data_IF_548284741256
#
_entry.id   IF_548284741256
#
_cell.length_a   1.000
_cell.length_b   1.000
_cell.length_c   1.000
_cell.angle_alpha   90.00
_cell.angle_beta   90.00
_cell.angle_gamma   90.00
#
_symmetry.space_group_name_H-M   'P 1'
#
loop_
_entity.id
_entity.type
_entity.pdbx_description
1 polymer ?
#
# COMPACT_ATOMS: atom_id res chain seq x y z
N UNK A 1 15.56 3.44 1.19
CA UNK A 1 15.10 1.99 1.24
C UNK A 1 15.47 1.28 2.32
N UNK A 2 17.19 1.41 2.89
CA UNK A 2 17.90 0.53 3.73
C UNK A 2 17.10 0.72 5.01
N UNK A 3 16.51 1.23 5.59
CA UNK A 3 15.89 1.57 6.77
C UNK A 3 14.14 0.46 7.21
N UNK A 4 13.64 0.22 5.80
CA UNK A 4 12.68 -0.69 5.61
C UNK A 4 13.33 -2.02 5.49
N UNK A 5 14.23 -2.36 4.98
CA UNK A 5 14.96 -3.64 4.88
C UNK A 5 15.52 -4.22 6.20
N UNK A 6 16.31 -2.96 6.83
CA UNK A 6 17.09 -3.43 8.17
C UNK A 6 16.20 -3.74 8.45
N UNK A 7 14.65 -2.95 9.12
CA UNK A 7 13.54 -3.17 10.05
C UNK A 7 12.56 -4.55 9.48
N UNK A 8 11.97 -5.14 8.30
CA UNK A 8 11.56 -5.26 8.02
C UNK A 8 11.92 -7.18 6.71
N UNK A 9 13.22 -6.68 6.73
CA UNK A 9 14.34 -8.35 6.22
C UNK A 9 15.11 -8.27 6.45
N UNK A 10 15.35 -8.51 8.25
CA UNK A 10 16.82 -8.10 8.76
C UNK A 10 16.98 -9.40 8.36
N UNK A 11 16.78 -11.02 8.56
CA UNK A 11 17.67 -12.36 7.86
C UNK A 11 18.23 -11.96 6.56
N UNK A 12 18.05 -11.06 5.71
CA UNK A 12 18.33 -10.72 4.23
C UNK A 12 18.86 -9.56 4.12
N UNK A 13 18.90 -8.76 5.41
CA UNK A 13 19.50 -7.15 4.97
C UNK A 13 20.71 -7.10 3.91
N UNK A 14 21.37 -7.86 4.32
CA UNK A 14 22.79 -7.79 3.38
C UNK A 14 22.82 -8.27 1.95
N UNK A 15 21.47 -9.21 1.83
CA UNK A 15 21.23 -9.63 0.51
C UNK A 15 19.97 -8.55 -0.32
N UNK A 16 19.41 -8.00 0.36
CA UNK A 16 18.37 -6.90 -0.27
C UNK A 16 19.44 -6.09 -0.02
N UNK A 17 20.63 -5.83 0.38
CA UNK A 17 21.31 -4.54 0.66
C UNK A 17 22.64 -4.19 -0.72
N UNK A 18 22.68 -5.85 -1.14
CA UNK A 18 23.85 -5.75 -2.47
C UNK A 18 22.79 -5.75 -3.60
N UNK A 19 21.47 -6.25 -3.21
CA UNK A 19 20.47 -6.08 -4.71
C UNK A 19 20.14 -4.81 -4.97
N UNK A 20 20.10 -4.00 -4.21
CA UNK A 20 19.77 -2.13 -4.05
C UNK A 20 21.05 -1.72 -4.36
N UNK A 21 22.35 -2.19 -4.20
CA UNK A 21 23.42 -1.35 -4.45
C UNK A 21 23.87 -1.69 -6.19
N UNK A 22 23.18 -2.95 -6.37
CA UNK A 22 23.26 -3.14 -8.15
C UNK A 22 22.34 -1.88 -8.45
N UNK A 23 21.69 -2.33 -8.18
CA UNK A 23 20.17 -1.19 -8.60
C UNK A 23 20.42 0.01 -8.93
N UNK A 24 20.66 0.63 -8.21
CA UNK A 24 21.51 2.45 -7.85
C UNK A 24 22.65 2.46 -8.53
N UNK A 25 23.44 1.41 -8.59
CA UNK A 25 24.50 1.54 -9.81
C UNK A 25 24.05 1.63 -11.06
N UNK A 26 23.12 1.20 -11.14
CA UNK A 26 22.47 0.62 -12.80
C UNK A 26 21.27 1.58 -13.23
N UNK A 27 21.39 2.55 -12.37
CA UNK A 27 20.58 3.39 -12.21
C UNK A 27 20.70 4.75 -12.82
N UNK A 28 22.20 5.00 -11.79
CA UNK A 28 23.16 5.93 -12.13
C UNK A 28 23.94 6.25 -13.27
N UNK A 29 24.16 4.37 -14.10
CA UNK A 29 24.82 4.69 -15.02
C UNK A 29 24.10 4.72 -16.39
N UNK A 30 22.44 4.47 -16.41
CA UNK A 30 21.38 4.89 -16.94
C UNK A 30 21.70 6.72 -16.80
N UNK A 31 21.56 7.19 -16.00
CA UNK A 31 21.40 8.35 -15.80
C UNK A 31 23.19 9.22 -16.35
N UNK A 32 23.64 8.62 -16.55
CA UNK A 32 25.27 9.49 -16.75
C UNK A 32 26.00 9.96 -15.75
N UNK A 33 25.44 9.53 -14.46
CA UNK A 33 25.46 9.74 -13.26
C UNK A 33 27.03 9.09 -12.50
N UNK A 34 28.14 9.69 -12.34
CA UNK A 34 29.02 8.73 -11.72
C UNK A 34 28.84 8.76 -10.15
N UNK A 35 29.67 7.82 -9.36
CA UNK A 35 29.53 7.63 -8.43
C UNK A 35 30.73 8.28 -8.01
N UNK A 36 29.64 9.06 -6.95
CA UNK A 36 30.69 10.33 -5.73
C UNK A 36 31.23 8.77 -4.74
N UNK A 37 32.74 9.77 -3.99
CA UNK A 37 33.36 9.14 -3.24
C UNK A 37 33.00 9.73 -2.37
N UNK A 38 32.73 9.57 -0.86
CA UNK A 38 32.85 10.41 0.55
C UNK A 38 32.96 10.21 1.48
N UNK A 39 33.13 10.55 2.76
CA UNK A 39 33.88 10.59 3.99
C UNK A 39 32.68 10.87 4.97
N UNK A 40 31.54 11.80 4.33
CA UNK A 40 30.08 11.97 4.85
C UNK A 40 29.39 10.99 4.86
N UNK A 41 28.97 10.76 6.29
CA UNK A 41 28.41 9.48 6.47
C UNK A 41 26.40 10.14 6.29
N UNK A 42 26.04 9.66 5.26
CA UNK A 42 24.26 9.55 5.13
C UNK A 42 23.49 8.75 5.25
N UNK A 43 23.84 7.19 5.48
CA UNK A 43 23.28 6.01 5.40
C UNK A 43 23.53 6.05 7.00
N UNK A 44 22.67 5.15 7.84
CA UNK A 44 22.82 4.72 9.44
C UNK A 44 23.85 3.97 9.93
N UNK A 45 24.89 4.53 10.36
CA UNK A 45 25.93 4.05 10.93
C UNK A 45 25.58 1.93 11.52
N UNK A 46 24.77 2.09 12.15
CA UNK A 46 23.96 1.00 12.48
C UNK A 46 24.03 -0.22 11.42
N UNK A 47 24.26 -0.10 10.49
CA UNK A 47 24.18 -0.57 9.76
C UNK A 47 25.29 -0.79 9.00
N UNK A 48 26.70 -0.90 9.25
CA UNK A 48 27.61 -0.94 8.84
C UNK A 48 28.23 -2.40 9.78
N UNK A 49 28.01 -2.49 10.62
CA UNK A 49 28.15 -4.30 11.82
C UNK A 49 27.75 -5.53 10.98
N UNK A 50 26.34 -4.53 10.29
CA UNK A 50 25.79 -6.10 9.23
C UNK A 50 26.29 -6.53 7.59
N UNK A 51 26.73 -5.06 7.25
CA UNK A 51 27.09 -5.09 5.86
C UNK A 51 28.50 -5.29 5.48
N UNK A 52 29.40 -5.23 6.88
CA UNK A 52 30.36 -4.85 6.89
C UNK A 52 30.80 -3.47 6.08
N UNK A 53 32.42 -3.38 6.27
CA UNK A 53 33.01 -2.03 5.70
C UNK A 53 32.88 -1.81 4.44
N UNK A 54 33.01 -2.91 3.72
CA UNK A 54 33.27 -2.82 1.75
C UNK A 54 31.71 -2.51 1.56
N UNK A 55 30.76 -3.01 1.68
CA UNK A 55 29.20 -2.68 1.14
C UNK A 55 28.56 -1.46 2.00
N UNK A 56 29.08 -1.13 2.52
CA UNK A 56 28.20 0.03 4.01
C UNK A 56 29.48 1.01 3.06
N UNK A 57 30.11 1.25 2.85
CA UNK A 57 31.03 2.65 2.40
C UNK A 57 30.93 2.36 0.53
N UNK A 58 30.56 1.36 0.10
CA UNK A 58 29.38 1.36 -1.35
C UNK A 58 27.94 2.27 -1.34
N UNK A 59 27.24 1.77 -0.36
CA UNK A 59 26.04 2.17 -0.18
C UNK A 59 26.07 3.36 0.37
N UNK A 60 26.99 3.93 0.93
CA UNK A 60 27.07 5.05 1.68
C UNK A 60 27.46 6.30 0.39
N UNK A 61 28.13 5.77 -0.44
CA UNK A 61 28.56 6.72 -1.88
C UNK A 61 27.48 6.66 -2.75
N UNK A 62 26.72 5.90 -3.20
CA UNK A 62 25.39 5.45 -3.97
C UNK A 62 24.66 6.38 -3.23
N UNK A 63 24.00 6.65 -2.03
CA UNK A 63 22.81 7.57 -1.50
C UNK A 63 23.56 8.93 -1.25
N UNK A 64 25.01 9.13 -1.18
CA UNK A 64 25.78 10.35 -0.85
C UNK A 64 25.71 11.20 -3.08
N UNK A 65 25.68 10.00 -3.60
CA UNK A 65 25.75 10.83 -4.61
C UNK A 65 24.52 11.21 -5.85
N UNK A 66 23.25 10.18 -4.95
CA UNK A 66 21.80 10.60 -5.27
C UNK A 66 21.49 11.90 -4.46
N UNK A 67 22.04 12.28 -3.56
CA UNK A 67 21.87 13.32 -2.86
C UNK A 67 22.33 14.73 -3.09
N UNK A 68 23.30 14.29 -4.06
CA UNK A 68 23.75 15.91 -4.33
C UNK A 68 23.75 16.00 -6.19
N UNK A 69 23.35 14.96 -6.69
CA UNK A 69 22.95 15.29 -8.35
C UNK A 69 22.03 14.69 -8.34
N UNK A 70 21.13 14.07 -7.54
CA UNK A 70 19.45 13.42 -8.17
C UNK A 70 18.79 13.95 -7.56
N UNK A 71 18.92 15.01 -6.38
CA UNK A 71 17.76 15.70 -5.56
C UNK A 71 16.34 16.22 -6.14
N UNK A 72 16.56 16.17 -7.76
CA UNK A 72 15.07 16.47 -8.65
C UNK A 72 14.64 15.30 -9.11
N UNK A 73 14.95 14.67 -9.37
CA UNK A 73 15.08 13.10 -10.11
C UNK A 73 13.62 12.61 -8.86
N UNK A 74 12.50 12.59 -9.26
CA UNK A 74 11.28 12.46 -8.40
C UNK A 74 11.37 11.26 -8.31
N UNK A 75 11.77 10.32 -9.00
CA UNK A 75 11.80 8.82 -9.19
C UNK A 75 13.36 8.18 -8.14
N UNK A 76 14.19 8.86 -8.34
CA UNK A 76 15.83 8.07 -7.92
C UNK A 76 15.76 8.25 -6.02
N UNK A 77 14.87 10.06 -5.96
CA UNK A 77 14.92 9.95 -4.43
C UNK A 77 14.31 9.70 -3.85
N UNK A 78 13.15 9.04 -4.06
CA UNK A 78 12.08 8.07 -3.38
C UNK A 78 12.82 6.87 -2.42
N UNK A 79 14.06 6.69 -3.29
CA UNK A 79 15.70 5.50 -2.54
C UNK A 79 16.02 6.30 -1.00
N UNK A 80 15.95 7.59 -0.92
CA UNK A 80 16.64 8.28 0.20
C UNK A 80 15.21 7.89 1.50
N UNK A 81 15.57 7.40 2.29
CA UNK A 81 14.75 6.84 3.85
C UNK A 81 14.19 8.41 4.40
N UNK A 82 15.44 9.29 4.36
CA UNK A 82 15.26 11.13 4.79
C UNK A 82 14.29 11.91 3.94
N UNK A 83 13.79 11.38 3.07
CA UNK A 83 12.64 11.97 2.31
C UNK A 83 11.27 11.72 2.72
N UNK A 84 11.18 10.61 3.79
CA UNK A 84 9.80 10.11 4.42
C UNK A 84 9.42 11.10 5.47
N UNK A 85 8.62 11.37 5.24
CA UNK A 85 7.89 12.46 6.25
C UNK A 85 6.85 12.08 7.10
N UNK A 86 7.09 12.54 7.58
CA UNK A 86 5.66 12.36 9.07
C UNK A 86 4.44 13.34 8.70
N UNK A 87 3.86 12.43 8.75
CA UNK A 87 2.38 12.97 8.17
C UNK A 87 1.98 14.19 8.73
N UNK A 88 1.43 15.11 8.17
CA UNK A 88 1.09 16.36 8.70
C UNK A 88 -0.05 16.75 7.85
N UNK A 89 -1.31 16.45 8.06
CA UNK A 89 -2.69 16.50 7.43
C UNK A 89 -3.40 16.81 8.42
N UNK A 90 -4.92 17.37 8.09
CA UNK A 90 -6.19 17.26 9.25
C UNK A 90 -7.07 16.00 9.00
N UNK A 91 -6.49 15.31 7.44
CA UNK A 91 -7.17 14.05 6.68
C UNK A 91 -6.30 13.10 6.63
N UNK A 92 -5.75 12.57 8.08
CA UNK A 92 -5.05 11.44 8.15
C UNK A 92 -6.01 9.86 7.89
N UNK A 93 -5.20 9.23 7.21
CA UNK A 93 -6.17 7.88 7.10
C UNK A 93 -5.36 5.99 7.49
N UNK A 94 -5.79 5.27 8.04
CA UNK A 94 -4.49 4.34 8.09
C UNK A 94 -5.46 3.08 7.09
N UNK A 95 -4.64 2.56 6.41
CA UNK A 95 -4.70 1.40 5.92
C UNK A 95 -4.18 -0.18 6.25
N UNK A 96 -5.06 -0.55 6.38
CA UNK A 96 -5.40 -2.51 7.01
C UNK A 96 -5.34 -3.62 5.60
N UNK A 97 -4.54 -4.26 5.04
CA UNK A 97 -4.43 -5.26 4.10
C UNK A 97 -3.96 -4.16 2.77
N UNK A 98 -3.22 -3.11 3.07
CA UNK A 98 -2.99 -2.27 1.83
C UNK A 98 -2.29 -3.07 0.93
N UNK A 99 -1.84 -4.00 0.69
CA UNK A 99 -1.00 -4.55 -0.51
C UNK A 99 0.29 -3.50 -0.72
N UNK A 100 0.26 -3.99 -2.02
CA UNK A 100 1.27 -3.00 -2.85
C UNK A 100 0.99 -0.81 -2.51
N UNK A 101 -0.65 -0.53 -1.79
CA UNK A 101 -0.97 0.70 -1.81
C UNK A 101 -1.91 1.11 -2.94
N UNK A 102 -2.40 0.34 -4.00
CA UNK A 102 -3.61 1.18 -4.90
C UNK A 102 -4.55 1.46 -4.38
N UNK A 103 -5.24 1.06 -3.49
CA UNK A 103 -6.08 1.96 -2.40
C UNK A 103 -5.83 3.56 -2.06
N UNK A 104 -4.70 3.12 -1.07
CA UNK A 104 -3.89 4.37 -0.45
C UNK A 104 -3.34 5.22 -1.64
N UNK A 105 -2.96 5.05 -2.43
CA UNK A 105 -2.96 5.77 -4.05
C UNK A 105 -3.89 6.75 -4.66
N UNK A 106 -5.07 6.08 -4.54
CA UNK A 106 -6.31 6.39 -4.79
C UNK A 106 -6.72 7.75 -3.35
N UNK A 107 -6.56 7.53 -2.42
CA UNK A 107 -6.67 8.48 -1.02
C UNK A 107 -5.83 9.48 -0.81
N UNK A 108 -4.79 9.34 -1.04
CA UNK A 108 -3.63 10.22 -1.10
C UNK A 108 -4.00 11.15 -2.42
N UNK A 109 -4.29 10.83 -3.15
CA UNK A 109 -4.67 12.04 -4.76
C UNK A 109 -5.88 12.69 -4.26
N UNK A 110 -6.81 11.90 -3.57
CA UNK A 110 -8.09 12.87 -2.97
C UNK A 110 -7.32 13.41 -1.75
N UNK A 111 -5.82 13.90 -1.66
CA UNK A 111 -5.68 14.63 -0.19
C UNK A 111 -5.22 14.54 1.01
N UNK A 112 -6.08 12.81 1.22
CA UNK A 112 -5.44 12.49 2.52
C UNK A 112 -3.96 11.92 2.76
N UNK A 113 -3.49 11.67 4.10
CA UNK A 113 -2.11 11.34 4.29
C UNK A 113 -1.99 10.29 4.86
N UNK A 114 -1.44 9.50 4.57
CA UNK A 114 -1.45 7.98 5.64
C UNK A 114 -0.94 8.35 6.76
N UNK A 115 -1.47 7.43 7.90
CA UNK A 115 -0.29 7.55 9.24
C UNK A 115 0.06 6.13 9.55
N UNK A 116 -0.91 5.14 9.46
CA UNK A 116 -0.30 4.13 9.46
C UNK A 116 -0.78 2.70 8.50
N UNK A 117 0.13 2.16 7.87
CA UNK A 117 -0.18 0.72 6.60
C UNK A 117 -0.49 -0.46 7.62
N UNK A 118 -0.70 -1.65 7.08
CA UNK A 118 -0.64 -3.54 7.75
C UNK A 118 -0.37 -4.19 6.36
N UNK A 119 0.09 -4.94 5.90
CA UNK A 119 0.34 -5.83 5.10
C UNK A 119 1.01 -6.98 5.84
N UNK A 120 0.41 -8.29 5.74
CA UNK A 120 1.56 -9.33 5.95
C UNK A 120 2.74 -9.86 5.02
N UNK A 121 2.47 -9.32 3.76
CA UNK A 121 3.02 -9.63 2.70
C UNK A 121 4.65 -8.30 2.26
N UNK A 122 5.47 -8.71 2.51
CA UNK A 122 6.41 -8.18 2.71
C UNK A 122 7.29 -7.14 1.60
N UNK A 123 7.00 -8.15 0.69
CA UNK A 123 6.64 -7.59 -0.76
C UNK A 123 5.95 -6.27 -0.95
N UNK A 124 4.75 -6.54 -1.19
CA UNK A 124 4.02 -5.84 -1.12
C UNK A 124 4.34 -4.84 -0.02
N UNK A 125 4.56 -4.44 1.05
CA UNK A 125 5.41 -3.35 1.80
C UNK A 125 6.39 -2.60 1.35
N UNK A 126 7.13 -3.37 0.52
CA UNK A 126 8.53 -2.70 0.01
C UNK A 126 7.84 -2.09 -1.49
N UNK A 127 6.85 -2.43 -2.18
CA UNK A 127 6.39 -1.72 -3.50
C UNK A 127 6.05 -0.36 -2.36
N UNK A 128 4.74 -0.34 -1.51
CA UNK A 128 4.12 0.65 -0.74
C UNK A 128 5.62 1.39 -0.45
N UNK A 129 5.92 1.18 0.41
CA UNK A 129 7.07 2.05 0.97
C UNK A 129 8.16 2.77 0.03
N UNK A 130 8.72 1.93 -1.23
CA UNK A 130 9.04 2.67 -2.20
C UNK A 130 8.02 4.37 -2.78
N UNK A 131 6.66 3.60 -2.76
CA UNK A 131 6.15 4.46 -3.80
C UNK A 131 5.17 5.93 -3.10
N UNK A 132 5.35 5.65 -1.65
CA UNK A 132 4.33 6.45 -0.91
C UNK A 132 5.51 7.27 0.17
N UNK A 133 5.34 8.18 0.58
CA UNK A 133 5.96 9.41 1.65
C UNK A 133 5.79 8.94 3.02
N UNK A 134 5.86 7.47 3.03
CA UNK A 134 5.46 7.00 4.95
C UNK A 134 7.04 6.53 5.76
N UNK A 135 7.26 7.11 7.23
CA UNK A 135 8.55 6.45 7.75
C UNK A 135 8.23 5.08 7.59
N UNK A 136 9.20 4.22 7.79
CA UNK A 136 8.92 2.74 8.24
C UNK A 136 8.55 2.57 9.54
N UNK A 137 8.31 3.45 10.53
CA UNK A 137 7.57 3.21 11.84
C UNK A 137 6.53 3.15 11.78
N UNK A 138 5.81 3.31 10.68
CA UNK A 138 4.07 3.95 10.72
C UNK A 138 3.93 2.62 9.53
N UNK A 139 4.55 1.28 9.61
CA UNK A 139 4.34 -0.32 8.69
C UNK A 139 4.48 -0.99 9.97
N UNK A 140 2.97 -1.78 9.88
CA UNK A 140 3.25 -3.60 10.56
C UNK A 140 3.24 -4.27 9.04
N UNK A 141 4.43 -4.93 9.28
CA UNK A 141 4.32 -6.07 8.62
C UNK A 141 4.49 -7.36 9.26
N UNK A 142 2.82 -8.39 8.81
CA UNK A 142 2.52 -8.88 9.48
C UNK A 142 1.10 -9.69 9.59
N UNK A 143 0.75 -10.50 10.13
CA UNK A 143 -0.85 -10.50 10.37
C UNK A 143 -1.94 -9.56 11.32
N UNK A 144 -2.79 -9.39 11.32
CA UNK A 144 -3.59 -8.39 11.62
C UNK A 144 -4.32 -8.66 12.73
N UNK A 145 -4.05 -9.96 13.00
CA UNK A 145 -4.34 -10.48 14.52
C UNK A 145 -3.48 -10.29 15.48
N UNK A 146 -2.44 -10.10 14.93
CA UNK A 146 -0.76 -10.06 15.63
C UNK A 146 -1.32 -8.29 15.93
N UNK A 147 -1.05 -7.86 14.58
CA UNK A 147 -1.38 -6.41 14.89
C UNK A 147 -2.47 -5.90 16.51
N UNK A 148 -3.94 -6.46 15.99
CA UNK A 148 -4.69 -6.33 17.00
C UNK A 148 -4.33 -6.31 18.35
N UNK A 149 -3.62 -7.55 18.91
CA UNK A 149 -3.33 -7.66 20.40
C UNK A 149 -2.34 -6.55 20.34
N UNK A 150 -1.18 -6.58 19.81
CA UNK A 150 -0.41 -5.46 19.81
C UNK A 150 -0.71 -3.80 20.00
N UNK A 151 -1.79 -3.92 19.86
CA UNK A 151 -2.29 -2.31 18.77
C UNK A 151 -1.98 -1.09 19.98
N UNK A 152 -1.71 -1.46 21.42
CA UNK A 152 -0.96 -0.71 21.75
C UNK A 152 0.60 0.32 21.83
N UNK A 153 0.84 -0.54 20.55
CA UNK A 153 2.44 -0.29 20.42
C UNK A 153 2.22 1.26 19.58
N UNK A 154 1.15 0.83 18.97
CA UNK A 154 0.51 1.71 17.54
C UNK A 154 -0.20 2.69 18.03
N UNK A 155 -0.66 2.97 19.37
CA UNK A 155 -1.49 3.66 19.21
C UNK A 155 -1.63 4.85 19.64
N UNK A 156 -0.43 6.10 19.38
CA UNK A 156 -0.27 6.58 19.60
C UNK A 156 -0.31 7.86 18.22
N UNK A 157 0.34 7.03 17.11
CA UNK A 157 -0.51 6.84 15.32
C UNK A 157 -1.74 7.31 14.99
N UNK A 158 -2.95 6.58 15.85
CA UNK A 158 -4.48 7.06 15.55
C UNK A 158 -4.87 7.68 16.43
N UNK A 159 -4.20 8.94 16.27
CA UNK A 159 -5.17 10.35 16.79
C UNK A 159 -5.58 10.99 15.81
N UNK A 160 -7.42 11.24 15.85
CA UNK A 160 -7.94 12.50 14.92
C UNK A 160 -7.86 11.70 13.43
N UNK A 161 -7.58 10.44 13.08
CA UNK A 161 -7.99 9.33 12.18
C UNK A 161 -9.63 9.58 11.48
N UNK A 162 -9.05 10.66 10.29
CA UNK A 162 -10.47 10.62 9.56
C UNK A 162 -11.11 9.24 8.97
N UNK A 163 -10.30 8.37 8.29
CA UNK A 163 -10.60 7.58 7.31
C UNK A 163 -9.39 6.01 8.01
N UNK A 164 -10.63 4.57 7.96
CA UNK A 164 -9.56 3.76 7.92
C UNK A 164 -10.09 3.22 6.59
N UNK A 165 -9.31 2.47 6.29
CA UNK A 165 -10.04 1.79 4.80
C UNK A 165 -8.88 0.20 5.13
N UNK A 166 -9.41 -0.50 4.27
CA UNK A 166 -8.70 -2.21 4.05
C UNK A 166 -10.15 -2.59 3.11
N UNK A 167 -9.49 -3.75 2.81
CA UNK A 167 -9.11 -5.29 1.39
C UNK A 167 -9.47 -5.99 2.35
N UNK A 168 -10.20 -6.58 3.46
CA UNK A 168 -9.80 -8.21 3.98
C UNK A 168 -10.07 -8.95 3.22
N UNK A 169 -9.45 -10.09 3.42
CA UNK A 169 -9.47 -11.25 2.39
C UNK A 169 -10.68 -12.06 2.50
N UNK A 170 -11.57 -12.35 1.44
CA UNK A 170 -13.12 -12.56 1.64
C UNK A 170 -12.69 -14.50 1.56
N UNK A 171 -11.84 -15.24 1.78
CA UNK A 171 -11.99 -16.44 0.91
C UNK A 171 -12.95 -17.52 1.60
N UNK A 172 -13.60 -16.90 2.93
CA UNK A 172 -14.50 -17.82 3.43
C UNK A 172 -16.14 -17.65 2.75
N UNK A 173 -16.34 -16.52 1.91
CA UNK A 173 -17.60 -16.45 1.27
C UNK A 173 -17.75 -16.46 -0.18
N UNK A 174 -16.57 -16.65 -0.79
CA UNK A 174 -16.57 -16.95 -2.11
C UNK A 174 -18.01 -18.00 -2.87
N UNK A 175 -18.23 -17.54 -3.86
CA UNK A 175 -18.86 -18.91 -4.16
C UNK A 175 -18.60 -20.26 -4.90
N UNK A 176 -16.72 -20.29 -4.66
CA UNK A 176 -16.03 -21.20 -5.04
C UNK A 176 -16.14 -22.56 -3.86
N UNK A 177 -16.18 -21.89 -2.93
CA UNK A 177 -16.59 -22.92 -1.71
C UNK A 177 -17.17 -23.52 -1.39
N UNK A 178 -17.93 -24.56 -1.98
CA UNK A 178 -19.59 -25.10 -1.39
C UNK A 178 -19.31 -25.74 0.11
N UNK A 179 -18.98 -25.61 1.22
CA UNK A 179 -18.44 -25.68 2.31
C UNK A 179 -18.84 -24.82 3.25
N UNK A 180 -19.63 -23.55 3.84
CA UNK A 180 -19.47 -23.48 5.05
C UNK A 180 -19.11 -23.92 5.97
N UNK A 181 -17.74 -24.20 6.54
CA UNK A 181 -17.23 -24.47 7.42
C UNK A 181 -17.60 -23.44 8.40
N UNK A 182 -18.88 -23.67 8.89
CA UNK A 182 -19.14 -22.43 10.32
C UNK A 182 -17.82 -21.93 11.31
N UNK A 183 -16.85 -22.96 11.53
CA UNK A 183 -15.57 -22.61 12.18
C UNK A 183 -13.92 -22.11 11.11
N UNK A 184 -14.19 -21.05 9.97
CA UNK A 184 -13.01 -21.22 9.22
C UNK A 184 -12.48 -20.20 9.75
N UNK A 185 -11.15 -19.93 9.90
CA UNK A 185 -10.39 -18.85 10.35
C UNK A 185 -9.90 -17.64 9.66
N UNK A 186 -10.32 -18.02 8.37
CA UNK A 186 -10.64 -17.09 7.07
C UNK A 186 -12.18 -16.01 7.59
N UNK A 187 -12.93 -16.01 8.64
CA UNK A 187 -14.18 -15.47 9.02
C UNK A 187 -13.11 -14.69 10.23
N UNK A 188 -11.98 -15.04 10.71
CA UNK A 188 -11.39 -14.22 11.64
C UNK A 188 -10.99 -12.98 11.14
N UNK A 189 -9.96 -12.68 10.25
CA UNK A 189 -9.10 -11.74 9.45
C UNK A 189 -10.13 -10.69 9.11
N UNK A 190 -11.79 -10.58 8.97
CA UNK A 190 -12.08 -9.67 8.60
C UNK A 190 -12.45 -8.79 10.12
N UNK A 191 -12.98 -9.40 11.19
CA UNK A 191 -13.28 -9.20 12.65
C UNK A 191 -12.13 -8.66 12.59
N UNK A 192 -10.64 -8.86 13.02
CA UNK A 192 -9.43 -8.17 13.33
C UNK A 192 -9.61 -6.54 12.03
N UNK A 193 -10.19 -6.18 11.49
CA UNK A 193 -10.60 -4.95 10.56
C UNK A 193 -11.57 -4.43 11.36
N UNK A 194 -12.41 -5.18 11.67
CA UNK A 194 -13.60 -4.49 12.31
C UNK A 194 -13.32 -4.20 13.86
N UNK A 195 -12.05 -5.33 14.64
CA UNK A 195 -11.40 -4.47 15.76
C UNK A 195 -10.21 -3.47 15.88
N UNK A 196 -10.43 -3.67 14.35
CA UNK A 196 -8.99 -1.76 14.02
C UNK A 196 -10.35 -0.75 13.85
N UNK A 197 -11.74 -0.82 13.54
CA UNK A 197 -12.50 0.25 12.80
C UNK A 197 -12.97 1.09 14.73
N UNK A 198 -13.15 -0.45 15.44
CA UNK A 198 -13.27 -0.27 16.69
C UNK A 198 -12.38 0.44 17.76
N UNK A 199 -11.37 0.29 17.96
CA UNK A 199 -10.51 1.03 18.13
C UNK A 199 -9.72 2.16 17.77
N UNK A 200 -9.65 2.85 16.64
CA UNK A 200 -9.34 3.81 16.42
C UNK A 200 -11.00 4.52 15.92
N UNK A 201 -11.99 4.21 15.83
CA UNK A 201 -12.96 4.99 15.98
C UNK A 201 -13.12 6.23 14.65
N UNK A 202 -12.70 5.95 13.44
CA UNK A 202 -12.42 6.94 12.63
C UNK A 202 -13.80 7.94 12.04
N UNK A 203 -13.95 8.95 11.57
CA UNK A 203 -15.20 9.54 11.01
C UNK A 203 -15.59 8.85 10.57
N UNK A 204 -15.04 7.51 9.34
CA UNK A 204 -15.10 7.13 8.08
C UNK A 204 -14.60 6.23 8.16
N UNK A 205 -15.42 5.07 7.33
CA UNK A 205 -14.29 3.84 7.14
C UNK A 205 -14.82 3.50 5.21
N UNK A 206 -13.78 2.72 4.49
CA UNK A 206 -14.23 2.55 3.45
C UNK A 206 -13.88 0.71 3.29
N UNK A 207 -14.82 -0.18 3.27
CA UNK A 207 -14.22 -1.67 2.97
C UNK A 207 -14.79 -2.12 1.60
N UNK A 208 -13.45 -2.08 1.16
CA UNK A 208 -13.44 -3.28 -0.59
C UNK A 208 -13.36 -4.25 -0.38
N UNK A 209 -14.29 -4.77 -0.83
CA UNK A 209 -14.02 -6.48 -1.84
C UNK A 209 -14.32 -6.99 -3.11
N UNK A 210 -14.61 -8.21 -3.37
CA UNK A 210 -15.19 -8.41 -4.80
C UNK A 210 -16.53 -8.31 -4.62
N UNK A 211 -17.15 -7.91 -5.85
CA UNK A 211 -18.85 -7.61 -5.81
C UNK A 211 -19.91 -9.32 -5.20
N UNK A 212 -19.46 -9.90 -5.22
CA UNK A 212 -19.84 -11.07 -4.41
C UNK A 212 -20.16 -10.79 -2.89
N UNK A 213 -19.86 -9.61 -2.32
CA UNK A 213 -19.86 -9.29 -0.67
C UNK A 213 -21.23 -9.01 -0.51
N UNK A 214 -21.63 -7.95 -1.43
CA UNK A 214 -22.96 -7.83 -1.54
C UNK A 214 -23.77 -8.26 -1.19
N UNK A 215 -24.00 -9.87 -1.02
CA UNK A 215 -25.04 -10.85 -0.36
C UNK A 215 -24.82 -10.77 1.07
N UNK A 216 -23.85 -10.62 1.63
CA UNK A 216 -23.24 -10.73 2.92
C UNK A 216 -23.64 -9.18 3.99
N UNK A 217 -23.67 -8.06 2.83
CA UNK A 217 -24.16 -6.58 3.24
C UNK A 217 -24.69 -6.70 4.61
N UNK A 218 -25.79 -7.39 5.13
CA UNK A 218 -26.36 -6.93 6.51
C UNK A 218 -26.01 -7.68 7.35
N UNK A 219 -25.02 -9.29 7.15
CA UNK A 219 -24.33 -9.55 8.46
C UNK A 219 -22.92 -8.69 8.66
N UNK A 220 -22.45 -7.65 7.34
CA UNK A 220 -21.31 -7.18 7.88
C UNK A 220 -21.99 -5.77 8.82
N UNK A 221 -22.73 -4.96 8.42
CA UNK A 221 -23.18 -3.83 9.02
C UNK A 221 -23.66 -4.28 10.42
N UNK A 222 -24.37 -5.60 10.60
CA UNK A 222 -24.94 -6.11 12.02
C UNK A 222 -23.41 -6.23 12.83
N UNK A 223 -22.38 -6.81 12.26
CA UNK A 223 -21.04 -6.95 12.71
C UNK A 223 -20.34 -5.69 13.30
N UNK A 224 -20.35 -4.98 12.05
CA UNK A 224 -19.63 -3.80 12.74
C UNK A 224 -20.71 -2.82 13.65
N UNK A 225 -21.95 -2.81 13.76
CA UNK A 225 -22.52 -2.17 14.90
C UNK A 225 -22.13 -3.05 16.51
N UNK A 226 -22.60 -4.16 16.32
CA UNK A 226 -22.30 -5.21 17.35
C UNK A 226 -20.51 -5.05 17.86
N UNK A 227 -19.67 -4.90 17.36
CA UNK A 227 -18.06 -4.99 17.62
C UNK A 227 -17.82 -3.62 18.17
N UNK A 228 -18.16 -2.62 16.89
CA UNK A 228 -17.64 -1.12 16.91
C UNK A 228 -18.69 -0.54 18.17
N UNK A 229 -19.48 -0.71 18.62
CA UNK A 229 -20.22 -0.16 19.75
C UNK A 229 -21.12 1.10 19.17
N UNK A 230 -20.41 1.69 17.82
CA UNK A 230 -20.40 3.04 17.31
C UNK A 230 -21.66 2.79 16.16
N UNK A 231 -22.42 4.01 16.44
CA UNK A 231 -23.41 4.10 15.13
C UNK A 231 -22.61 4.66 14.23
N UNK A 232 -22.69 3.85 12.77
CA UNK A 232 -22.36 4.51 11.58
C UNK A 232 -23.91 4.25 10.83
N UNK A 233 -23.69 5.54 9.96
CA UNK A 233 -24.67 5.04 8.79
C UNK A 233 -23.78 4.30 7.51
N UNK A 234 -24.77 3.12 6.68
CA UNK A 234 -23.54 2.90 6.14
C UNK A 234 -24.21 2.87 4.22
N UNK A 235 -23.31 2.94 3.40
CA UNK A 235 -23.91 3.29 2.32
C UNK A 235 -22.73 2.37 1.17
N UNK A 236 -23.55 1.35 0.84
CA UNK A 236 -22.93 0.22 0.05
C UNK A 236 -23.35 0.38 -0.99
N UNK A 237 -21.92 0.04 -2.16
CA UNK A 237 -21.74 0.28 -3.85
C UNK A 237 -21.37 -0.72 -4.07
N UNK A 238 -21.78 -0.87 -5.26
CA UNK A 238 -20.98 -1.87 -6.46
C UNK A 238 -20.48 -0.76 -7.91
N UNK A 239 -19.12 -0.81 -7.52
CA UNK A 239 -18.48 -0.04 -8.82
C UNK A 239 -17.93 -0.59 -9.38
N UNK A 240 -17.85 -0.14 -11.21
CA UNK A 240 -16.77 -0.74 -12.21
C UNK A 240 -15.95 -0.14 -12.90
N UNK A 241 -14.68 -0.14 -12.23
CA UNK A 241 -13.13 0.50 -12.68
C UNK A 241 -13.74 1.15 -14.14
N UNK A 242 -14.09 0.16 -14.93
CA UNK A 242 -14.25 0.86 -16.26
C UNK A 242 -15.33 2.42 -16.51
N UNK A 243 -16.18 2.30 -15.29
CA UNK A 243 -16.82 3.58 -15.11
C UNK A 243 -15.96 5.05 -14.74
N UNK A 244 -14.57 4.55 -14.51
CA UNK A 244 -13.58 5.53 -13.86
C UNK A 244 -12.39 5.77 -14.49
N UNK A 245 -12.45 5.42 -15.84
CA UNK A 245 -11.31 5.88 -16.43
C UNK A 245 -10.41 5.06 -16.76
N UNK A 246 -10.34 3.69 -15.91
CA UNK A 246 -9.73 2.29 -16.50
C UNK A 246 -10.27 1.77 -17.61
N UNK A 247 -9.63 1.16 -18.48
CA UNK A 247 -10.01 0.35 -19.32
C UNK A 247 -9.90 -1.41 -19.06
N UNK A 248 -10.11 -1.62 -18.11
CA UNK A 248 -10.98 -2.92 -17.55
C UNK A 248 -12.27 -3.07 -16.23
N UNK A 249 -12.82 -4.41 -17.08
CA UNK A 249 -14.27 -4.75 -16.30
C UNK A 249 -13.97 -5.03 -15.41
N UNK A 250 -13.89 -4.86 -14.03
CA UNK A 250 -13.14 -4.98 -12.81
C UNK A 250 -14.60 -4.69 -11.82
N UNK A 251 -15.55 -4.72 -11.34
CA UNK A 251 -16.53 -4.82 -10.51
C UNK A 251 -15.86 -5.08 -9.01
N UNK A 252 -16.15 -4.06 -8.14
CA UNK A 252 -16.02 -4.26 -6.55
C UNK A 252 -17.49 -3.33 -5.88
N UNK A 253 -17.17 -4.36 -4.83
CA UNK A 253 -17.80 -3.76 -3.29
C UNK A 253 -17.32 -2.86 -2.50
N UNK A 254 -18.04 -1.91 -2.63
CA UNK A 254 -17.90 -1.30 -1.25
C UNK A 254 -18.36 -0.90 0.01
N UNK A 255 -18.26 -0.80 1.31
CA UNK A 255 -19.19 -0.31 2.43
C UNK A 255 -18.64 0.26 2.66
N UNK A 256 -19.07 1.65 2.56
CA UNK A 256 -18.47 3.49 3.01
C UNK A 256 -19.34 3.15 4.63
N UNK A 257 -18.94 3.71 5.84
CA UNK A 257 -19.37 3.83 6.80
C UNK A 257 -19.16 5.35 7.21
N UNK A 258 -20.13 6.01 8.28
CA UNK A 258 -19.49 7.52 8.42
C UNK A 258 -20.51 7.79 9.66
N UNK A 259 -19.95 8.35 10.48
CA UNK A 259 -20.70 8.37 11.84
C UNK A 259 -20.40 10.13 12.08
N UNK A 260 -20.38 11.03 11.19
CA UNK A 260 -20.71 12.56 11.15
C UNK A 260 -21.23 13.02 10.96
N UNK A 261 -22.79 12.17 10.48
CA UNK A 261 -23.86 12.06 9.88
C UNK A 261 -24.53 12.88 8.35
N UNK A 262 -23.26 12.33 7.31
CA UNK A 262 -23.65 12.45 6.26
C UNK A 262 -24.29 11.52 5.29
N UNK A 263 -25.16 12.14 4.16
CA UNK A 263 -26.70 11.32 4.24
C UNK A 263 -26.15 10.34 2.91
N UNK A 264 -26.58 9.01 2.84
CA UNK A 264 -25.94 8.27 1.74
C UNK A 264 -26.47 8.64 0.64
N UNK A 265 -27.70 9.57 0.72
CA UNK A 265 -28.17 10.04 -0.48
C UNK A 265 -26.68 10.99 -1.17
N UNK A 266 -26.49 11.88 -0.47
CA UNK A 266 -25.57 12.78 -0.53
C UNK A 266 -24.47 11.87 -1.40
N UNK A 267 -23.66 10.99 -1.01
CA UNK A 267 -22.72 10.61 -1.41
C UNK A 267 -23.32 9.71 -2.78
N UNK A 268 -24.10 8.68 -2.83
CA UNK A 268 -24.66 8.39 -4.09
C UNK A 268 -24.93 9.61 -5.27
N UNK A 269 -25.28 10.52 -5.18
CA UNK A 269 -25.64 11.24 -5.81
C UNK A 269 -24.34 12.14 -6.46
N UNK A 270 -23.22 12.45 -5.44
CA UNK A 270 -21.72 12.35 -5.64
C UNK A 270 -21.30 11.67 -6.82
N UNK A 271 -21.49 10.40 -6.30
CA UNK A 271 -20.70 9.04 -7.28
C UNK A 271 -21.64 9.14 -8.66
N UNK A 272 -22.67 9.28 -8.78
CA UNK A 272 -23.35 9.11 -9.99
C UNK A 272 -22.88 10.29 -11.02
N UNK A 273 -22.86 11.57 -10.39
CA UNK A 273 -22.29 12.82 -11.23
C UNK A 273 -20.59 12.31 -11.57
N UNK A 274 -19.80 11.60 -10.99
CA UNK A 274 -18.64 11.45 -11.21
C UNK A 274 -18.67 10.07 -12.23
N UNK A 275 -19.54 8.91 -12.35
CA UNK A 275 -19.52 7.92 -13.11
C UNK A 275 -20.02 8.50 -14.67
N UNK A 276 -20.75 9.35 -14.59
CA UNK A 276 -21.87 9.92 -15.98
C UNK A 276 -20.52 10.85 -16.65
N UNK A 277 -19.87 11.86 -15.52
CA UNK A 277 -18.97 12.64 -16.20
C UNK A 277 -17.60 11.66 -16.64
N UNK A 278 -17.11 11.05 -16.27
CA UNK A 278 -15.15 10.23 -16.97
C UNK A 278 -15.61 9.69 -18.13
N UNK A 279 -14.66 10.10 -18.50
CA UNK A 279 -14.25 9.26 -20.08
C UNK A 279 -14.19 8.00 -19.74
N UNK A 280 -14.57 7.79 -21.05
CA UNK A 280 -14.23 5.86 -21.49
C UNK A 280 -12.58 5.84 -21.85
N UNK A 281 -12.42 4.42 -21.85
CA UNK A 281 -10.66 4.19 -22.35
C UNK A 281 -10.76 2.88 -23.12
N UNK A 282 -9.88 2.62 -23.82
CA UNK A 282 -9.82 1.32 -24.46
C UNK A 282 -8.40 0.73 -23.98
N UNK A 283 -8.34 -0.53 -24.32
CA UNK A 283 -7.11 -1.42 -23.70
C UNK A 283 -5.93 -0.70 -24.88
N UNK A 284 -6.12 -0.04 -25.86
CA UNK A 284 -5.13 0.49 -26.79
C UNK A 284 -4.50 1.68 -26.13
N UNK A 285 -5.29 2.65 -25.52
CA UNK A 285 -5.58 3.83 -25.16
C UNK A 285 -4.17 3.76 -23.94
N UNK A 286 -3.85 2.47 -22.70
CA UNK A 286 -3.16 1.93 -21.82
C UNK A 286 -2.33 1.40 -22.46
N UNK A 287 -1.60 0.72 -23.92
CA UNK A 287 -0.60 0.57 -24.07
C UNK A 287 -0.08 1.08 -25.24
N UNK A 288 -0.44 2.40 -25.41
CA UNK A 288 0.02 3.31 -26.31
C UNK A 288 1.23 3.83 -25.53
N UNK A 289 1.90 3.75 -26.61
CA UNK A 289 3.58 4.18 -26.11
C UNK A 289 4.58 3.08 -25.48
N UNK A 290 4.13 1.99 -25.35
CA UNK A 290 5.28 0.72 -24.75
C UNK A 290 5.77 -0.16 -25.53
N UNK A 291 6.80 -0.25 -25.40
CA UNK A 291 7.71 -0.49 -26.55
C UNK A 291 7.66 -2.38 -27.21
N UNK A 292 7.51 -2.50 -28.52
CA UNK A 292 7.27 -4.05 -29.06
C UNK A 292 8.18 -4.59 -28.35
N UNK A 293 7.57 -5.79 -27.53
CA UNK A 293 8.40 -6.65 -27.16
C UNK A 293 7.98 -8.05 -27.46
N UNK A 294 8.83 -9.15 -27.55
CA UNK A 294 8.87 -10.57 -27.66
C UNK A 294 8.69 -11.27 -26.64
N UNK A 295 8.23 -12.60 -26.94
CA UNK A 295 8.49 -13.85 -26.24
C UNK A 295 9.73 -14.10 -25.65
N UNK A 296 9.81 -14.09 -23.73
CA UNK A 296 11.06 -14.43 -23.55
C UNK A 296 11.20 -16.06 -23.62
N UNK A 297 12.38 -16.43 -24.20
CA UNK A 297 12.68 -18.24 -25.00
C UNK A 297 13.31 -18.64 -23.61
N UNK A 298 13.56 -18.51 -22.59
CA UNK A 298 13.88 -18.76 -21.35
C UNK A 298 12.86 -19.32 -20.66
N UNK A 299 12.63 -20.29 -20.74
CA UNK A 299 11.66 -20.40 -19.08
C UNK A 299 11.97 -20.19 -17.85
N UNK A 300 11.17 -20.14 -16.99
CA UNK A 300 11.92 -19.74 -15.33
C UNK A 300 12.37 -19.10 -15.40
N UNK A 301 13.04 -17.97 -15.97
CA UNK A 301 14.20 -17.11 -15.83
C UNK A 301 14.24 -15.54 -15.93
N UNK A 302 13.21 -15.36 -15.26
CA UNK A 302 12.78 -13.85 -14.91
C UNK A 302 13.81 -12.92 -14.12
N UNK A 303 14.81 -13.36 -14.38
CA UNK A 303 16.26 -12.50 -13.81
C UNK A 303 17.19 -12.29 -15.06
N UNK A 304 16.37 -12.61 -16.44
CA UNK A 304 16.93 -12.70 -17.78
C UNK A 304 16.33 -11.67 -18.59
N UNK A 305 16.76 -9.89 -18.03
CA UNK A 305 15.60 -8.87 -18.97
C UNK A 305 16.23 -8.52 -19.61
N UNK A 306 15.95 -8.22 -20.61
CA UNK A 306 16.25 -7.62 -22.04
C UNK A 306 15.63 -6.58 -22.65
N UNK A 307 16.16 -5.54 -23.34
CA UNK A 307 15.50 -3.87 -24.02
C UNK A 307 14.45 -5.11 -25.57
N UNK A 308 14.65 -6.59 -25.68
CA UNK A 308 13.70 -7.44 -26.49
C UNK A 308 12.60 -7.80 -25.91
N UNK A 309 12.89 -8.56 -24.30
CA UNK A 309 11.65 -9.47 -23.95
C UNK A 309 10.96 -8.98 -22.82
N UNK A 310 11.46 -7.34 -22.60
CA UNK A 310 11.29 -7.21 -21.13
C UNK A 310 11.46 -7.72 -19.89
#
# INVERSE_FOLDING_TARGET
MLDFYYKYCKARFTVKAKELSQELKTILSFESTPVLTTSELVINEEYRKILGEELFSELNNLYYTIEKTQRENQFISRYLDKNKTQPDSDFLFADFFCGAGGLSTGIIQAGFSPVFVNDHNVSALETYYFNHNLPADHFFAGDIEKLSLGINDYRYLFKNIKLVVGGPPCQGFSMANRQPLKDDPRNTLYRFFLDMISEIQPDWFVMENVRGMRNKEKEIEHDIRKITHVEYEFVPFVLNAKDFAVPQNRERYFLIGNRIGVSSLEIEMKLNSFRNSTEKYLLKDALFGLPEIETNPHINSSHLDSEVHG
#
